data_IF_974085267374
#
_entry.id   IF_974085267374
#
_cell.length_a   1.000
_cell.length_b   1.000
_cell.length_c   1.000
_cell.angle_alpha   90.00
_cell.angle_beta   90.00
_cell.angle_gamma   90.00
#
_symmetry.space_group_name_H-M   'P 1'
#
loop_
_entity.id
_entity.type
_entity.pdbx_description
1 polymer ?
#
# COMPACT_ATOMS: atom_id res chain seq x y z
N UNK A 1 24.62 33.55 17.21
CA UNK A 1 23.79 32.39 17.78
C UNK A 1 24.29 31.36 18.65
N UNK A 2 23.62 30.76 19.38
CA UNK A 2 24.53 30.09 20.03
C UNK A 2 24.77 28.85 19.67
N UNK A 3 26.01 28.11 19.80
CA UNK A 3 26.06 26.83 19.14
C UNK A 3 25.56 26.09 19.64
N UNK A 4 25.50 24.43 19.36
CA UNK A 4 25.25 23.51 20.06
C UNK A 4 26.52 22.44 20.59
N UNK A 5 26.85 21.97 21.63
CA UNK A 5 27.46 20.83 21.81
C UNK A 5 27.27 19.61 22.32
N UNK A 6 27.61 18.58 22.72
CA UNK A 6 27.34 17.31 22.96
C UNK A 6 28.48 16.54 24.21
N UNK A 7 28.11 17.00 25.71
CA UNK A 7 28.62 16.08 26.41
C UNK A 7 28.08 15.31 27.23
N UNK A 8 28.68 13.94 27.45
CA UNK A 8 28.29 12.59 28.20
C UNK A 8 27.02 12.70 27.66
N UNK A 9 26.56 12.45 26.27
CA UNK A 9 25.43 11.94 25.70
C UNK A 9 24.27 12.99 26.21
N UNK A 10 24.62 14.40 26.88
CA UNK A 10 23.36 15.55 26.59
C UNK A 10 23.94 16.78 25.92
N UNK A 11 23.04 17.16 25.59
CA UNK A 11 23.24 18.97 24.65
C UNK A 11 23.38 19.64 25.54
N UNK A 12 24.05 21.00 25.31
CA UNK A 12 24.48 21.89 25.61
C UNK A 12 24.09 22.95 24.69
N UNK A 13 23.73 24.08 25.25
CA UNK A 13 23.89 25.60 24.52
C UNK A 13 25.17 26.10 24.76
N UNK A 14 25.74 26.76 23.87
CA UNK A 14 27.43 27.33 23.99
C UNK A 14 26.97 28.66 23.55
N UNK A 15 26.95 29.65 24.05
CA UNK A 15 27.07 31.13 24.15
C UNK A 15 28.82 31.52 24.60
N UNK A 16 29.35 32.07 23.45
CA UNK A 16 30.92 32.70 23.28
C UNK A 16 30.86 34.18 23.63
N UNK A 17 31.52 34.59 25.17
CA UNK A 17 31.36 36.23 25.16
C UNK A 17 32.89 36.61 25.41
N UNK A 18 33.21 37.69 24.62
CA UNK A 18 34.50 38.15 25.00
C UNK A 18 34.20 39.39 26.11
N UNK A 19 35.51 38.73 27.26
CA UNK A 19 35.46 39.64 28.56
C UNK A 19 36.06 40.97 28.54
N UNK A 20 37.17 40.91 27.18
CA UNK A 20 37.84 41.88 26.99
C UNK A 20 39.61 41.00 27.42
N UNK A 21 39.55 39.96 27.74
CA UNK A 21 41.05 39.71 27.96
C UNK A 21 40.59 38.33 27.18
N UNK A 22 39.92 37.89 27.20
CA UNK A 22 40.11 36.23 26.80
C UNK A 22 38.28 35.92 26.05
N UNK A 23 37.89 34.83 25.57
CA UNK A 23 36.65 34.46 25.28
C UNK A 23 36.14 33.43 26.45
N UNK A 24 35.00 33.94 26.89
CA UNK A 24 34.42 33.15 28.04
C UNK A 24 33.09 32.39 27.38
N UNK A 25 32.79 31.53 28.10
CA UNK A 25 31.45 30.26 27.52
C UNK A 25 30.93 30.09 28.40
N UNK A 26 29.23 30.20 28.34
CA UNK A 26 28.46 30.25 28.93
C UNK A 26 27.84 28.83 28.15
N UNK A 27 27.92 27.77 29.19
CA UNK A 27 26.94 26.56 28.56
C UNK A 27 25.67 26.52 29.74
N UNK A 28 24.20 26.32 28.86
CA UNK A 28 23.30 26.32 29.28
C UNK A 28 22.82 25.11 28.87
N UNK A 29 22.71 23.79 30.33
CA UNK A 29 22.14 22.53 29.74
C UNK A 29 20.83 22.24 28.70
N UNK A 30 20.93 22.01 28.28
CA UNK A 30 19.43 21.44 27.44
C UNK A 30 19.12 20.10 27.95
N UNK A 31 19.16 19.88 29.02
CA UNK A 31 18.60 18.38 29.32
C UNK A 31 17.94 17.19 28.86
N UNK A 32 18.46 17.66 27.69
CA UNK A 32 18.15 16.04 26.45
C UNK A 32 19.47 15.30 25.94
N UNK A 33 19.02 14.13 25.52
CA UNK A 33 19.97 13.52 24.29
C UNK A 33 19.83 13.41 22.65
N UNK A 34 18.47 14.01 22.50
CA UNK A 34 17.84 14.31 21.29
C UNK A 34 18.61 15.75 20.62
N UNK A 35 19.37 15.48 20.21
CA UNK A 35 19.71 16.74 19.13
C UNK A 35 18.39 17.64 18.42
N UNK A 36 17.72 17.15 17.68
CA UNK A 36 16.20 17.65 17.30
C UNK A 36 15.54 18.39 18.46
N UNK A 37 15.60 18.06 19.75
CA UNK A 37 15.01 18.83 20.78
C UNK A 37 16.20 19.85 21.46
N UNK A 38 17.22 19.50 21.45
CA UNK A 38 18.05 19.98 21.66
C UNK A 38 18.44 21.70 20.83
N UNK A 39 17.54 21.35 19.13
CA UNK A 39 17.95 22.28 18.24
C UNK A 39 16.29 23.27 17.95
N UNK A 40 15.16 22.75 18.62
CA UNK A 40 14.24 23.34 19.17
C UNK A 40 14.23 24.40 20.28
N UNK A 41 14.66 23.87 21.35
CA UNK A 41 15.91 24.61 22.71
C UNK A 41 16.36 25.51 21.95
N UNK A 42 16.85 25.75 20.86
CA UNK A 42 17.89 27.11 20.92
C UNK A 42 17.41 28.01 19.87
N UNK A 43 15.99 27.49 19.01
CA UNK A 43 15.46 27.97 18.28
C UNK A 43 14.09 28.67 18.25
N UNK A 44 13.61 28.16 19.75
CA UNK A 44 11.97 28.59 20.12
C UNK A 44 12.07 30.21 20.30
N UNK A 45 10.59 30.17 19.33
CA UNK A 45 10.00 31.62 19.43
C UNK A 45 10.02 32.37 20.89
N UNK A 46 9.63 31.45 21.69
CA UNK A 46 9.58 31.91 23.21
C UNK A 46 10.10 32.02 24.31
N UNK A 47 10.93 30.90 24.37
CA UNK A 47 11.94 30.42 25.20
C UNK A 47 13.29 30.27 24.74
N UNK A 48 13.35 30.06 23.45
CA UNK A 48 14.67 29.59 22.75
C UNK A 48 16.36 30.14 23.56
N UNK A 49 17.17 29.77 23.45
CA UNK A 49 18.08 30.27 24.15
C UNK A 49 18.79 31.10 22.91
N UNK A 50 18.71 31.18 21.16
CA UNK A 50 18.79 32.40 20.35
C UNK A 50 18.14 33.69 20.85
N UNK A 51 17.22 33.57 21.04
CA UNK A 51 16.57 34.77 21.55
C UNK A 51 16.78 35.86 22.66
N UNK A 52 17.18 35.09 24.13
CA UNK A 52 18.30 35.62 24.92
C UNK A 52 19.49 35.92 24.93
N UNK A 53 20.61 35.20 23.40
CA UNK A 53 21.62 35.40 23.34
C UNK A 53 22.52 36.90 23.84
N UNK A 54 21.40 37.69 22.86
CA UNK A 54 22.23 39.13 23.23
C UNK A 54 22.23 39.96 24.61
N UNK A 55 20.96 39.54 25.22
CA UNK A 55 20.67 39.95 26.71
C UNK A 55 21.86 38.90 28.05
N UNK A 56 22.20 38.14 27.61
CA UNK A 56 22.80 37.09 28.75
C UNK A 56 24.57 37.57 28.09
N UNK A 57 24.86 37.84 26.70
CA UNK A 57 25.95 38.42 26.39
C UNK A 57 26.47 39.56 26.93
N UNK A 58 25.33 40.78 27.17
CA UNK A 58 25.73 41.99 27.58
C UNK A 58 25.40 42.26 29.06
N UNK A 59 25.07 40.92 29.72
CA UNK A 59 25.28 41.04 31.15
C UNK A 59 24.00 41.27 31.96
N UNK A 60 22.87 42.13 30.62
CA UNK A 60 21.50 42.02 31.27
C UNK A 60 20.79 41.38 31.80
N UNK A 61 20.94 39.89 31.37
CA UNK A 61 20.22 38.95 32.31
C UNK A 61 22.08 38.14 32.41
N UNK A 62 21.82 37.66 34.14
CA UNK A 62 22.68 37.15 34.70
C UNK A 62 22.67 35.55 34.17
N UNK A 63 24.45 35.32 34.02
CA UNK A 63 24.49 33.72 33.41
C UNK A 63 24.49 32.45 34.42
N UNK A 64 24.00 33.45 36.15
CA UNK A 64 24.04 32.30 37.02
C UNK A 64 22.47 31.56 36.66
N UNK A 65 23.00 30.39 37.34
CA UNK A 65 21.60 29.29 37.64
C UNK A 65 20.20 29.85 37.98
N UNK A 66 20.46 30.91 38.86
CA UNK A 66 18.91 31.12 39.38
C UNK A 66 18.59 32.19 38.17
N UNK A 67 18.96 33.13 37.75
CA UNK A 67 18.53 33.76 36.36
C UNK A 67 18.36 33.28 35.15
N UNK A 68 19.46 32.07 34.83
CA UNK A 68 18.64 31.41 33.60
C UNK A 68 17.48 30.20 34.15
N UNK A 69 16.98 29.73 35.38
CA UNK A 69 16.16 29.04 35.34
C UNK A 69 14.76 30.13 35.14
N UNK A 70 14.67 31.09 35.74
CA UNK A 70 13.72 31.85 35.26
C UNK A 70 13.14 32.23 33.33
N UNK A 71 14.37 32.00 33.02
CA UNK A 71 14.07 32.42 31.44
C UNK A 71 13.65 30.57 30.98
N UNK A 72 14.37 30.14 31.40
CA UNK A 72 14.30 28.37 31.18
C UNK A 72 14.07 27.58 31.64
N UNK A 73 12.38 27.13 31.24
CA UNK A 73 11.67 26.28 32.32
C UNK A 73 12.11 24.78 32.66
N UNK A 74 12.93 24.36 31.52
CA UNK A 74 13.64 23.12 31.73
C UNK A 74 14.92 23.09 32.60
N UNK A 75 15.15 24.12 33.08
CA UNK A 75 16.11 24.14 33.95
C UNK A 75 15.36 23.67 35.36
N UNK A 76 14.23 23.95 35.99
CA UNK A 76 13.98 24.22 37.40
C UNK A 76 14.12 22.21 37.54
N UNK A 77 14.34 22.33 39.10
CA UNK A 77 14.65 20.93 39.79
C UNK A 77 13.73 19.95 39.53
N UNK A 78 12.67 20.38 39.43
CA UNK A 78 11.91 18.93 39.42
C UNK A 78 11.41 17.73 38.42
N UNK A 79 13.04 17.81 37.76
CA UNK A 79 12.82 16.64 36.72
C UNK A 79 11.67 16.62 35.69
N UNK A 80 10.83 17.40 35.97
CA UNK A 80 9.67 17.46 35.00
C UNK A 80 10.06 18.59 33.83
N UNK A 81 10.65 18.12 32.73
CA UNK A 81 10.76 19.01 31.33
C UNK A 81 9.28 19.59 31.32
N UNK A 82 8.95 21.05 31.50
CA UNK A 82 8.10 21.49 30.88
C UNK A 82 8.16 22.03 29.35
N UNK A 83 9.32 21.43 28.88
CA UNK A 83 9.19 21.32 27.11
C UNK A 83 8.05 20.62 27.13
N UNK A 84 6.85 21.00 25.71
CA UNK A 84 6.40 19.96 25.44
C UNK A 84 7.44 19.19 24.30
N UNK A 85 7.03 17.81 25.23
CA UNK A 85 7.92 16.77 24.40
C UNK A 85 6.98 16.49 22.97
N UNK A 86 7.47 16.26 22.31
CA UNK A 86 6.31 15.53 21.09
C UNK A 86 5.75 14.71 21.06
N UNK A 87 4.46 14.81 20.77
CA UNK A 87 3.50 13.89 21.47
C UNK A 87 3.19 13.04 20.17
N UNK A 88 3.22 11.63 19.99
CA UNK A 88 2.77 10.71 19.00
C UNK A 88 1.74 11.36 18.04
N UNK A 89 0.87 11.88 18.81
CA UNK A 89 -0.35 12.75 17.99
C UNK A 89 0.23 13.87 17.29
N UNK A 90 1.21 14.46 17.83
CA UNK A 90 1.29 15.78 16.83
C UNK A 90 2.69 15.50 15.49
N UNK A 91 3.43 14.28 15.81
CA UNK A 91 4.37 13.35 15.39
C UNK A 91 4.15 12.81 14.49
N UNK A 92 2.38 12.40 14.52
CA UNK A 92 1.66 11.39 13.58
C UNK A 92 1.39 12.78 12.21
N UNK A 93 0.75 13.68 13.03
CA UNK A 93 0.18 14.94 11.72
C UNK A 93 1.15 15.27 11.15
N UNK A 94 2.37 15.60 11.71
CA UNK A 94 3.36 16.29 11.05
C UNK A 94 4.24 14.80 9.68
N UNK A 95 4.35 13.63 10.08
CA UNK A 95 4.04 12.85 9.28
C UNK A 95 3.43 12.43 7.80
N UNK A 96 2.06 12.50 8.48
CA UNK A 96 1.36 12.26 7.33
C UNK A 96 1.12 13.57 6.17
N UNK A 97 1.35 14.79 6.71
CA UNK A 97 1.69 16.22 6.05
C UNK A 97 2.81 16.00 5.16
N UNK A 98 4.12 15.45 5.94
CA UNK A 98 5.26 15.15 4.86
C UNK A 98 5.08 13.82 3.73
N UNK A 99 4.38 12.86 4.30
CA UNK A 99 4.06 11.69 3.12
C UNK A 99 3.24 12.56 2.28
N UNK A 100 2.29 13.46 2.50
CA UNK A 100 1.61 14.24 1.50
C UNK A 100 2.50 14.79 0.64
N UNK A 101 3.01 15.92 0.90
CA UNK A 101 4.19 16.34 0.51
C UNK A 101 5.13 15.89 -0.62
N UNK A 102 5.44 14.86 0.08
CA UNK A 102 5.93 13.77 -0.13
C UNK A 102 5.38 13.15 -1.83
N UNK A 103 4.13 13.52 -2.33
CA UNK A 103 3.65 12.61 -2.89
C UNK A 103 2.59 11.26 -3.27
N UNK A 104 3.11 10.92 -2.08
CA UNK A 104 2.47 9.20 -1.52
C UNK A 104 0.53 9.77 -1.95
N UNK A 105 0.49 8.40 -2.51
CA UNK A 105 -1.21 8.44 -3.14
C UNK A 105 -2.32 8.47 -1.86
N UNK A 106 -3.63 8.94 -2.05
CA UNK A 106 -4.10 9.09 -0.91
C UNK A 106 -4.81 8.19 -0.32
N UNK A 107 -4.97 7.19 -1.39
CA UNK A 107 -5.13 5.67 -0.16
C UNK A 107 -4.43 4.85 0.52
N UNK A 108 -2.96 5.56 0.33
CA UNK A 108 -1.72 5.04 1.07
C UNK A 108 -1.73 6.13 2.22
N UNK A 109 -2.23 7.34 1.99
CA UNK A 109 -2.09 8.13 3.38
C UNK A 109 -3.24 7.71 4.14
N UNK A 110 -4.20 7.29 3.59
CA UNK A 110 -5.50 7.12 4.44
C UNK A 110 -5.55 5.71 5.12
N UNK A 111 -4.47 4.67 4.69
CA UNK A 111 -4.20 3.52 5.28
C UNK A 111 -3.12 3.41 6.32
N UNK A 112 -2.33 4.36 6.05
CA UNK A 112 -1.29 4.62 7.04
C UNK A 112 -2.04 5.63 8.17
N UNK A 113 -2.40 6.68 7.78
CA UNK A 113 -3.47 7.27 8.95
C UNK A 113 -4.26 6.58 9.74
N UNK A 114 -5.02 5.54 9.35
CA UNK A 114 -5.96 4.51 9.72
C UNK A 114 -5.44 3.75 10.97
N UNK A 115 -3.96 2.93 10.51
CA UNK A 115 -2.89 2.62 11.62
C UNK A 115 -2.17 3.55 12.38
N UNK A 116 -2.21 4.94 12.31
CA UNK A 116 -1.27 5.58 13.24
C UNK A 116 -2.77 5.53 14.20
N UNK A 117 -3.96 5.92 14.04
CA UNK A 117 -4.97 6.38 14.83
C UNK A 117 -5.01 4.87 15.66
N UNK A 118 -5.19 3.40 15.26
CA UNK A 118 -4.71 2.66 16.29
C UNK A 118 -3.72 2.60 17.22
N UNK A 119 -2.82 3.30 16.90
CA UNK A 119 -1.47 3.04 17.34
C UNK A 119 -1.15 4.22 18.93
N UNK A 120 -1.83 5.50 18.14
CA UNK A 120 -2.62 6.55 19.19
C UNK A 120 -3.39 5.85 20.28
N UNK A 121 -4.35 5.32 19.73
CA UNK A 121 -5.06 4.50 20.61
C UNK A 121 -4.89 3.75 21.39
N UNK A 122 -3.43 3.03 21.01
CA UNK A 122 -3.50 2.11 22.05
C UNK A 122 -2.13 2.64 23.22
N UNK A 123 -1.60 3.85 22.55
CA UNK A 123 -0.20 4.50 23.87
C UNK A 123 -0.88 5.56 24.43
N UNK A 124 -2.21 5.93 23.92
CA UNK A 124 -2.67 7.50 24.21
C UNK A 124 -2.30 8.84 23.00
N UNK A 125 -2.78 9.75 22.92
CA UNK A 125 -2.11 11.32 22.47
C UNK A 125 -1.28 11.42 23.28
N UNK A 126 -1.74 12.10 23.98
CA UNK A 126 -0.09 12.33 24.81
C UNK A 126 1.12 11.66 24.82
N UNK A 127 1.40 10.50 24.47
CA UNK A 127 2.38 9.63 24.34
C UNK A 127 3.81 10.41 24.20
N UNK A 128 4.65 10.58 25.10
CA UNK A 128 6.09 11.19 24.02
C UNK A 128 6.69 9.95 22.88
N UNK A 129 7.05 10.23 21.60
CA UNK A 129 7.63 9.72 20.57
C UNK A 129 8.77 9.22 20.97
N UNK A 130 9.69 9.86 22.33
CA UNK A 130 11.10 8.86 22.79
C UNK A 130 11.06 7.93 23.59
N UNK A 131 9.62 7.77 24.35
CA UNK A 131 9.12 6.61 25.27
C UNK A 131 7.98 5.82 24.41
N UNK A 132 8.60 5.16 22.94
CA UNK A 132 8.04 4.63 22.37
C UNK A 132 8.95 3.43 22.40
N UNK A 133 8.70 1.92 23.34
CA UNK A 133 9.76 1.12 23.17
C UNK A 133 8.83 -0.01 22.53
N UNK A 134 9.83 -1.49 22.20
CA UNK A 134 9.72 -2.38 21.26
C UNK A 134 8.39 -2.96 22.25
N UNK A 135 8.10 -3.10 23.32
CA UNK A 135 7.24 -3.34 24.45
C UNK A 135 5.80 -3.12 23.74
N UNK A 136 5.83 -1.52 23.48
CA UNK A 136 4.54 -0.93 23.16
C UNK A 136 4.04 -1.69 21.41
N UNK A 137 5.09 -1.77 20.71
CA UNK A 137 4.88 -2.21 18.99
C UNK A 137 4.56 -3.95 19.49
N UNK A 138 5.17 -4.64 20.67
CA UNK A 138 4.58 -6.03 20.89
C UNK A 138 3.22 -6.03 21.40
N UNK A 139 3.22 -4.94 22.10
CA UNK A 139 1.49 -5.64 23.20
C UNK A 139 0.07 -4.92 22.15
N UNK A 140 0.27 -4.25 20.94
CA UNK A 140 -0.28 -3.58 19.94
C UNK A 140 -0.38 -4.68 19.30
N UNK A 141 0.63 -5.67 18.75
CA UNK A 141 0.54 -6.72 18.25
C UNK A 141 -0.32 -8.31 18.38
N UNK A 142 0.13 -8.05 20.08
CA UNK A 142 -0.09 -9.20 20.36
C UNK A 142 -1.78 -8.84 21.27
N UNK A 143 -2.13 -8.08 21.57
CA UNK A 143 -3.26 -7.75 22.65
C UNK A 143 -4.09 -6.54 22.30
N UNK A 144 -3.77 -5.66 21.83
CA UNK A 144 -4.66 -4.44 21.09
C UNK A 144 -5.16 -4.56 19.97
N UNK A 145 -4.66 -4.85 18.92
CA UNK A 145 -4.77 -4.98 17.46
C UNK A 145 -5.94 -6.83 17.50
N UNK A 146 -5.86 -7.76 18.35
CA UNK A 146 -6.90 -8.92 18.36
C UNK A 146 -8.21 -8.67 19.29
N UNK A 147 -8.16 -7.57 20.17
CA UNK A 147 -8.96 -7.40 20.91
C UNK A 147 -9.92 -6.20 20.14
N UNK A 148 -9.36 -5.69 19.17
CA UNK A 148 -10.25 -4.79 18.11
C UNK A 148 -10.77 -5.83 16.85
N UNK A 149 -10.92 -7.13 17.02
CA UNK A 149 -10.92 -7.79 16.02
C UNK A 149 -10.60 -7.93 14.82
N UNK A 150 -9.00 -7.59 14.95
CA UNK A 150 -8.22 -7.52 13.34
C UNK A 150 -7.77 -8.92 13.16
N UNK A 151 -7.85 -9.16 12.33
CA UNK A 151 -7.08 -10.35 11.86
C UNK A 151 -5.73 -10.15 11.53
N UNK A 152 -4.62 -11.32 11.25
CA UNK A 152 -3.57 -11.06 11.33
C UNK A 152 -2.63 -10.30 10.07
N UNK A 153 -3.63 -11.04 8.94
CA UNK A 153 -3.11 -9.95 7.90
C UNK A 153 -3.37 -8.05 8.32
N UNK A 154 -4.71 -8.03 8.42
CA UNK A 154 -4.82 -6.72 8.79
C UNK A 154 -3.68 -5.95 9.76
N UNK A 155 -3.34 -6.72 11.09
CA UNK A 155 -2.65 -6.29 11.88
C UNK A 155 -0.92 -5.83 11.18
N UNK A 156 -0.84 -6.85 10.44
CA UNK A 156 0.56 -6.80 9.69
C UNK A 156 0.38 -5.64 8.89
N UNK A 157 -0.85 -5.00 8.59
CA UNK A 157 -0.68 -3.81 7.57
C UNK A 157 -0.33 -2.88 8.24
N UNK A 158 -0.90 -2.44 9.59
CA UNK A 158 -1.12 -1.68 10.67
C UNK A 158 0.93 -1.75 10.76
N UNK A 159 1.29 -2.48 11.15
CA UNK A 159 2.52 -2.66 11.41
C UNK A 159 3.40 -1.99 10.55
N UNK A 160 3.56 -2.80 9.25
CA UNK A 160 4.21 -2.02 7.97
C UNK A 160 4.17 -0.54 8.22
N UNK A 161 3.06 0.27 8.48
CA UNK A 161 2.31 1.64 8.33
C UNK A 161 3.64 2.24 9.94
N UNK A 162 2.76 1.72 10.92
CA UNK A 162 3.76 1.95 12.29
C UNK A 162 5.39 1.77 11.99
N UNK A 163 5.74 0.45 11.45
CA UNK A 163 6.90 0.72 11.18
C UNK A 163 8.03 1.68 10.18
N UNK A 164 7.04 1.77 9.53
CA UNK A 164 7.62 3.47 8.29
C UNK A 164 7.58 4.53 9.05
N UNK A 165 6.37 5.44 10.05
CA UNK A 165 6.46 6.40 10.66
C UNK A 165 7.62 6.10 11.95
N UNK A 166 7.85 4.76 12.32
CA UNK A 166 9.26 5.01 13.22
C UNK A 166 10.56 4.97 12.60
N UNK A 167 10.73 4.69 11.36
CA UNK A 167 11.70 4.54 10.83
C UNK A 167 11.92 6.21 10.19
N UNK A 168 10.51 7.11 10.28
CA UNK A 168 10.62 8.09 10.16
C UNK A 168 11.20 9.51 11.54
N UNK A 169 10.29 9.13 12.58
CA UNK A 169 10.98 9.45 13.54
C UNK A 169 12.34 9.08 13.98
N UNK A 170 12.91 8.34 13.82
CA UNK A 170 14.70 7.96 13.62
C UNK A 170 15.25 8.65 12.58
N UNK A 171 14.60 8.66 11.94
CA UNK A 171 15.58 9.88 10.66
C UNK A 171 15.16 11.12 10.74
N UNK A 172 14.04 11.20 11.50
CA UNK A 172 14.17 12.77 11.88
C UNK A 172 14.90 13.16 13.36
N UNK A 173 15.65 12.44 14.12
CA UNK A 173 16.34 12.49 15.40
C UNK A 173 15.21 12.39 16.64
N UNK A 174 14.09 12.36 16.22
CA UNK A 174 13.37 12.11 17.51
C UNK A 174 13.11 11.02 18.63
N UNK A 175 13.60 9.96 17.67
CA UNK A 175 13.80 8.98 18.69
C UNK A 175 15.59 8.38 18.31
N UNK A 176 16.03 8.03 18.98
CA UNK A 176 17.85 7.37 19.02
C UNK A 176 17.19 6.46 18.54
N UNK A 177 17.16 5.25 18.52
CA UNK A 177 17.11 3.88 17.86
C UNK A 177 15.65 3.83 17.69
N UNK A 178 15.23 3.04 16.47
CA UNK A 178 13.72 2.71 16.40
C UNK A 178 13.55 1.36 16.85
N UNK A 179 12.28 0.60 17.91
CA UNK A 179 11.65 -0.14 18.11
C UNK A 179 11.69 -1.27 16.91
N UNK A 180 12.04 -2.21 17.42
CA UNK A 180 11.97 -3.89 16.68
C UNK A 180 10.34 -4.05 16.12
N UNK A 181 10.28 -3.88 14.82
CA UNK A 181 8.78 -4.90 14.84
C UNK A 181 8.77 -5.88 14.37
N UNK A 182 8.41 -6.57 14.89
CA UNK A 182 7.86 -7.93 14.10
C UNK A 182 6.60 -8.27 13.59
N UNK A 183 6.56 -8.92 12.79
CA UNK A 183 5.01 -9.61 12.07
C UNK A 183 5.04 -10.86 12.05
N UNK A 184 3.38 -10.68 12.34
CA UNK A 184 2.68 -12.33 12.74
C UNK A 184 2.78 -13.06 11.52
N UNK A 185 3.45 -14.47 11.50
CA UNK A 185 2.70 -15.31 10.24
C UNK A 185 1.40 -15.13 10.06
N UNK A 186 1.13 -15.45 8.63
CA UNK A 186 0.09 -15.15 7.93
C UNK A 186 0.16 -16.16 6.80
N UNK A 187 -0.02 -17.38 6.74
CA UNK A 187 -0.17 -18.12 5.60
C UNK A 187 -0.94 -17.03 3.92
N UNK A 188 -0.12 -18.02 3.69
CA UNK A 188 -0.54 -17.17 1.69
C UNK A 188 -1.83 -17.25 1.28
N UNK A 189 -2.40 -16.40 1.24
CA UNK A 189 -4.32 -16.40 1.18
C UNK A 189 -4.02 -17.46 -0.33
N UNK A 190 -4.97 -18.45 -0.56
CA UNK A 190 -5.31 -19.51 -1.81
C UNK A 190 -5.83 -18.54 -2.80
N UNK A 191 -5.22 -18.31 -4.07
CA UNK A 191 -5.61 -17.73 -5.34
C UNK A 191 -7.39 -18.69 -5.62
N UNK A 192 -8.16 -17.26 -4.94
CA UNK A 192 -9.68 -17.72 -5.58
C UNK A 192 -10.14 -17.25 -7.27
N UNK A 193 -9.83 -18.42 -7.54
CA UNK A 193 -10.48 -18.60 -9.29
C UNK A 193 -11.64 -19.10 -9.38
N UNK A 194 -12.26 -18.93 -11.01
CA UNK A 194 -13.69 -19.88 -11.03
C UNK A 194 -13.03 -20.74 -11.68
N UNK A 195 -13.58 -22.37 -11.30
CA UNK A 195 -13.27 -23.28 -12.35
C UNK A 195 -14.39 -23.07 -13.68
N UNK A 196 -13.69 -24.33 -14.90
CA UNK A 196 -14.48 -24.15 -16.03
C UNK A 196 -16.41 -24.12 -16.33
N UNK A 197 -16.60 -25.08 -15.47
CA UNK A 197 -18.16 -25.14 -15.56
C UNK A 197 -18.75 -23.59 -14.54
N UNK A 198 -18.00 -23.49 -13.42
CA UNK A 198 -18.60 -22.02 -12.90
C UNK A 198 -18.62 -20.76 -13.44
N UNK A 199 -17.06 -20.84 -15.08
CA UNK A 199 -17.37 -19.71 -15.90
C UNK A 199 -18.77 -20.35 -16.85
N UNK A 200 -18.96 -21.04 -17.24
CA UNK A 200 -19.99 -21.81 -18.11
C UNK A 200 -21.11 -21.35 -17.50
N UNK A 201 -21.58 -21.50 -16.01
CA UNK A 201 -23.05 -21.41 -15.10
C UNK A 201 -22.77 -19.65 -15.33
N UNK A 202 -21.45 -18.97 -14.97
CA UNK A 202 -21.85 -17.64 -14.89
C UNK A 202 -22.06 -17.11 -16.46
N UNK A 203 -21.79 -17.11 -17.59
CA UNK A 203 -22.03 -16.62 -18.41
C UNK A 203 -23.29 -17.27 -19.16
N UNK A 204 -23.74 -18.47 -18.69
CA UNK A 204 -24.89 -18.79 -18.86
C UNK A 204 -25.83 -18.26 -18.41
N UNK A 205 -25.80 -17.58 -17.27
CA UNK A 205 -27.20 -17.19 -16.24
C UNK A 205 -27.62 -15.88 -16.94
N UNK A 206 -28.99 -15.92 -16.94
CA UNK A 206 -29.79 -14.78 -17.22
C UNK A 206 -30.89 -14.71 -15.60
N UNK A 207 -30.12 -13.11 -15.29
CA UNK A 207 -30.82 -12.54 -14.32
C UNK A 207 -31.29 -11.45 -15.03
N UNK A 208 -31.84 -11.52 -16.09
CA UNK A 208 -33.02 -10.27 -16.24
C UNK A 208 -34.46 -10.04 -15.88
N UNK A 209 -34.72 -8.86 -15.53
CA UNK A 209 -36.10 -9.28 -14.85
C UNK A 209 -37.29 -9.85 -15.30
N UNK A 210 -36.60 -10.45 -16.84
CA UNK A 210 -37.93 -11.66 -17.61
C UNK A 210 -38.31 -13.02 -16.79
N UNK A 211 -36.64 -13.12 -16.45
CA UNK A 211 -35.99 -14.34 -16.34
C UNK A 211 -35.01 -14.12 -14.42
N UNK A 212 -36.39 -13.11 -13.80
CA UNK A 212 -36.24 -13.32 -12.33
C UNK A 212 -35.86 -15.23 -11.50
N UNK A 213 -35.06 -15.14 -11.37
CA UNK A 213 -34.35 -16.48 -10.60
C UNK A 213 -35.76 -16.57 -9.26
N UNK A 214 -35.68 -17.68 -9.44
CA UNK A 214 -37.11 -18.44 -8.25
C UNK A 214 -37.34 -17.54 -7.10
N UNK A 215 -36.30 -17.20 -6.74
CA UNK A 215 -36.59 -16.15 -5.46
C UNK A 215 -36.91 -14.45 -5.63
N UNK A 216 -37.03 -14.06 -6.79
CA UNK A 216 -37.11 -13.00 -7.23
C UNK A 216 -35.83 -12.16 -7.55
N UNK A 217 -35.01 -12.58 -7.39
CA UNK A 217 -33.47 -12.34 -7.98
C UNK A 217 -33.43 -11.88 -9.55
N UNK A 218 -33.56 -10.76 -9.40
CA UNK A 218 -32.65 -10.03 -11.20
C UNK A 218 -31.47 -8.95 -11.38
N UNK A 219 -31.09 -8.39 -11.82
CA UNK A 219 -30.07 -7.72 -11.92
C UNK A 219 -30.71 -6.53 -13.13
N UNK A 220 -30.81 -5.66 -13.23
CA UNK A 220 -30.90 -4.65 -14.00
C UNK A 220 -29.74 -4.52 -14.94
N UNK A 221 -30.15 -5.01 -16.22
CA UNK A 221 -29.31 -4.63 -17.82
C UNK A 221 -28.13 -5.91 -17.10
N UNK A 222 -28.38 -6.85 -16.63
CA UNK A 222 -27.65 -8.27 -16.51
C UNK A 222 -26.87 -8.45 -17.82
N UNK A 223 -27.57 -8.39 -19.21
CA UNK A 223 -26.51 -8.96 -19.73
C UNK A 223 -25.01 -7.85 -20.20
N UNK A 224 -25.05 -6.29 -20.24
CA UNK A 224 -24.14 -5.83 -19.76
C UNK A 224 -22.75 -6.18 -18.76
N UNK A 225 -23.43 -6.69 -17.60
CA UNK A 225 -22.38 -7.37 -16.60
C UNK A 225 -21.54 -8.85 -17.09
N UNK A 226 -22.80 -9.69 -17.63
CA UNK A 226 -22.26 -10.72 -18.53
C UNK A 226 -21.20 -10.54 -19.39
N UNK A 227 -21.79 -9.64 -20.18
CA UNK A 227 -20.26 -9.32 -20.86
C UNK A 227 -19.22 -8.82 -20.71
N UNK A 228 -19.41 -7.93 -19.72
CA UNK A 228 -18.10 -7.08 -18.78
C UNK A 228 -17.23 -8.45 -17.66
N UNK A 229 -18.19 -9.16 -17.49
CA UNK A 229 -16.99 -10.57 -16.65
C UNK A 229 -16.39 -11.35 -17.29
N UNK A 230 -17.04 -11.76 -18.72
CA UNK A 230 -16.28 -12.15 -19.78
C UNK A 230 -15.36 -11.38 -20.75
N UNK A 231 -15.30 -10.14 -20.50
CA UNK A 231 -14.05 -9.57 -20.57
C UNK A 231 -12.94 -9.86 -19.67
N UNK A 232 -13.13 -9.37 -18.90
CA UNK A 232 -12.52 -9.60 -17.63
C UNK A 232 -11.82 -11.16 -17.45
N UNK A 233 -12.32 -12.26 -17.64
CA UNK A 233 -11.82 -13.48 -17.84
C UNK A 233 -10.97 -13.11 -19.07
N UNK A 234 -11.33 -12.53 -20.67
CA UNK A 234 -10.33 -12.69 -21.59
C UNK A 234 -9.19 -12.02 -21.77
N UNK A 235 -9.45 -11.10 -20.87
CA UNK A 235 -8.03 -9.62 -20.91
C UNK A 235 -7.37 -9.87 -19.69
N UNK A 236 -7.72 -10.54 -18.47
CA UNK A 236 -6.97 -10.05 -16.81
C UNK A 236 -7.35 -8.95 -16.87
N UNK A 237 -7.92 -7.88 -16.86
CA UNK A 237 -7.84 -6.89 -16.68
C UNK A 237 -7.95 -6.47 -15.17
N UNK A 238 -7.57 -5.81 -14.69
CA UNK A 238 -7.93 -5.10 -13.18
C UNK A 238 -8.85 -4.24 -13.29
N UNK A 239 -10.03 -4.01 -12.00
CA UNK A 239 -10.96 -3.48 -12.31
C UNK A 239 -11.34 -2.47 -13.04
N UNK A 240 -10.38 -1.10 -12.83
CA UNK A 240 -10.43 -0.14 -13.05
C UNK A 240 -9.62 0.46 -14.20
N UNK A 241 -9.06 -0.79 -15.04
CA UNK A 241 -8.03 -0.55 -16.23
C UNK A 241 -8.90 -0.16 -17.50
N UNK A 242 -10.14 -0.77 -17.60
CA UNK A 242 -11.11 -0.85 -18.89
C UNK A 242 -11.49 0.94 -19.21
N UNK A 243 -11.75 1.48 -17.94
CA UNK A 243 -11.96 2.95 -17.74
C UNK A 243 -11.04 4.06 -17.61
N UNK A 244 -10.00 3.75 -17.00
CA UNK A 244 -8.53 4.73 -16.85
C UNK A 244 -7.34 4.72 -17.83
N UNK A 245 -7.89 3.15 -18.91
CA UNK A 245 -6.72 3.25 -20.07
C UNK A 245 -6.62 4.09 -21.50
N UNK A 246 -6.34 3.75 -22.46
CA UNK A 246 -6.56 4.63 -23.32
C UNK A 246 -6.62 3.71 -24.71
N UNK A 247 -7.90 4.04 -25.39
CA UNK A 247 -8.16 2.78 -26.57
C UNK A 247 -7.26 3.35 -27.87
N UNK A 248 -6.24 2.28 -28.41
CA UNK A 248 -5.81 2.49 -29.80
C UNK A 248 -5.61 1.55 -30.75
N UNK A 249 -6.89 1.36 -31.45
CA UNK A 249 -6.70 0.55 -32.10
C UNK A 249 -7.18 -0.40 -31.41
N UNK A 250 -7.25 -1.69 -31.84
CA UNK A 250 -7.31 -2.72 -30.68
C UNK A 250 -5.90 -2.98 -29.90
N UNK A 251 -5.59 -1.60 -29.20
CA UNK A 251 -4.94 -1.85 -27.90
C UNK A 251 -5.90 -1.11 -26.79
N UNK A 252 -6.09 -1.61 -25.35
CA UNK A 252 -5.81 -0.85 -24.60
C UNK A 252 -4.81 -0.54 -23.65
N UNK A 253 -4.29 0.83 -23.23
CA UNK A 253 -2.78 1.47 -23.33
C UNK A 253 -3.23 2.05 -21.76
N UNK A 254 -2.93 1.67 -20.67
CA UNK A 254 -3.17 1.88 -18.87
C UNK A 254 -1.52 2.45 -19.21
N UNK A 255 -1.91 3.91 -18.97
CA UNK A 255 -0.38 4.82 -18.81
C UNK A 255 0.38 4.31 -17.08
N UNK A 256 1.86 4.64 -17.18
CA UNK A 256 2.69 5.01 -15.65
C UNK A 256 1.80 5.54 -14.24
N UNK A 257 1.73 7.03 -14.77
CA UNK A 257 0.63 7.08 -13.79
C UNK A 257 -0.71 6.92 -13.26
N UNK A 258 -1.52 6.42 -14.06
CA UNK A 258 -2.82 5.74 -13.84
C UNK A 258 -2.40 4.51 -13.45
N UNK A 259 -1.28 3.54 -13.45
CA UNK A 259 -1.49 1.97 -13.22
C UNK A 259 -1.14 2.01 -11.80
N UNK A 260 -1.27 1.38 -11.30
CA UNK A 260 -0.85 0.86 -9.71
C UNK A 260 0.40 1.07 -9.68
N UNK A 261 1.04 0.36 -10.18
CA UNK A 261 2.58 -0.12 -10.15
C UNK A 261 3.47 1.04 -11.18
N UNK A 262 2.66 1.99 -11.55
CA UNK A 262 3.62 3.21 -12.24
C UNK A 262 4.59 2.25 -13.57
N UNK A 263 3.92 1.48 -13.68
CA UNK A 263 4.15 1.06 -15.57
C UNK A 263 3.54 1.08 -16.52
N UNK A 264 3.89 1.09 -17.79
CA UNK A 264 2.99 0.99 -19.02
C UNK A 264 2.14 -0.42 -18.88
N UNK A 265 0.96 -0.40 -19.29
CA UNK A 265 0.44 -2.21 -19.42
C UNK A 265 -0.46 -1.56 -21.02
N UNK A 266 0.05 -2.82 -21.71
CA UNK A 266 -0.81 -2.78 -23.06
C UNK A 266 -1.56 -4.34 -22.99
N UNK A 267 -2.76 -4.00 -23.49
CA UNK A 267 -3.87 -5.45 -23.08
C UNK A 267 -4.22 -5.29 -24.55
N UNK A 268 -3.85 -6.55 -25.47
CA UNK A 268 -4.73 -6.83 -26.55
C UNK A 268 -5.86 -7.27 -26.23
N UNK A 269 -7.09 -6.28 -27.41
CA UNK A 269 -8.58 -6.66 -27.49
C UNK A 269 -8.71 -6.47 -28.77
N UNK A 270 -9.62 -8.21 -29.12
CA UNK A 270 -10.48 -8.18 -30.23
C UNK A 270 -11.41 -7.80 -30.41
N UNK A 271 -12.78 -7.80 -31.38
CA UNK A 271 -13.82 -6.51 -31.84
C UNK A 271 -14.65 -6.83 -30.94
N UNK A 272 -15.09 -7.71 -30.29
CA UNK A 272 -16.01 -7.88 -29.13
C UNK A 272 -15.88 -7.70 -27.73
N UNK A 273 -14.30 -7.54 -27.51
CA UNK A 273 -13.48 -6.99 -26.28
C UNK A 273 -13.62 -5.37 -26.30
N UNK A 274 -13.46 -5.04 -27.38
CA UNK A 274 -13.72 -3.73 -27.90
C UNK A 274 -14.61 -2.74 -27.74
N UNK A 275 -15.52 -3.29 -27.58
CA UNK A 275 -16.69 -2.69 -28.24
C UNK A 275 -17.54 -3.57 -26.11
N UNK A 276 -17.19 -4.26 -25.93
CA UNK A 276 -17.75 -4.35 -24.44
C UNK A 276 -16.64 -2.89 -23.67
N UNK A 277 -16.04 -2.82 -23.67
CA UNK A 277 -14.85 -1.81 -22.96
C UNK A 277 -15.90 -0.34 -23.36
N UNK A 278 -16.36 -0.11 -24.74
CA UNK A 278 -16.78 0.89 -25.29
C UNK A 278 -18.16 1.01 -24.41
N UNK A 279 -19.32 0.29 -24.39
CA UNK A 279 -20.38 0.25 -23.60
C UNK A 279 -20.28 0.72 -22.15
N UNK A 280 -19.11 -0.48 -21.34
CA UNK A 280 -18.66 -0.04 -20.28
C UNK A 280 -17.92 1.05 -19.60
N UNK A 281 -17.77 2.02 -20.55
CA UNK A 281 -17.21 3.49 -20.50
C UNK A 281 -18.42 4.37 -20.75
N UNK A 282 -19.40 3.73 -21.75
CA UNK A 282 -20.61 4.59 -22.05
C UNK A 282 -21.41 4.54 -20.44
N UNK A 283 -21.36 3.32 -20.18
CA UNK A 283 -22.27 3.57 -18.83
C UNK A 283 -22.11 4.45 -17.97
N UNK A 284 -20.96 3.86 -17.42
CA UNK A 284 -19.57 5.11 -16.45
C UNK A 284 -19.80 6.30 -16.13
N UNK A 285 -19.34 6.56 -18.00
CA UNK A 285 -19.77 8.23 -17.96
C UNK A 285 -21.35 8.90 -17.55
N UNK A 286 -22.03 8.17 -17.31
CA UNK A 286 -23.75 8.30 -16.79
C UNK A 286 -23.65 8.43 -15.92
N UNK A 287 -22.57 7.95 -14.91
CA UNK A 287 -22.88 7.49 -13.18
C UNK A 287 -21.99 9.01 -12.45
N UNK A 288 -22.52 8.83 -11.66
CA UNK A 288 -22.19 9.84 -10.49
C UNK A 288 -20.67 10.44 -10.11
N UNK A 289 -19.54 8.88 -10.27
CA UNK A 289 -17.98 8.58 -10.03
C UNK A 289 -18.13 7.21 -9.98
N UNK A 290 -16.78 6.72 -10.79
CA UNK A 290 -15.95 5.98 -11.12
C UNK A 290 -16.13 4.82 -10.24
N UNK A 291 -16.04 5.04 -8.50
CA UNK A 291 -15.80 4.33 -7.56
C UNK A 291 -17.12 3.61 -7.51
N UNK A 292 -18.34 4.31 -7.59
CA UNK A 292 -19.66 3.61 -7.18
C UNK A 292 -19.85 3.04 -8.78
N UNK A 293 -19.80 3.23 -9.92
CA UNK A 293 -19.92 2.57 -11.40
C UNK A 293 -19.00 1.14 -11.13
N UNK A 294 -17.56 1.19 -10.68
CA UNK A 294 -16.78 -0.13 -10.34
C UNK A 294 -17.60 -0.91 -9.57
N UNK A 295 -18.33 -0.48 -8.09
CA UNK A 295 -18.83 -0.95 -7.12
C UNK A 295 -19.39 -2.01 -7.60
N UNK A 296 -20.25 -1.42 -8.83
CA UNK A 296 -21.90 -2.02 -9.33
C UNK A 296 -21.15 -4.11 -9.85
N UNK A 297 -19.89 -3.56 -10.50
CA UNK A 297 -19.67 -5.13 -11.11
C UNK A 297 -19.39 -5.94 -10.27
N UNK A 298 -18.87 -5.67 -8.78
CA UNK A 298 -18.07 -6.28 -7.48
C UNK A 298 -19.82 -6.95 -7.12
N UNK A 299 -20.49 -6.10 -7.40
CA UNK A 299 -21.92 -6.17 -6.33
C UNK A 299 -22.66 -7.56 -7.06
N UNK A 300 -22.91 -7.04 -8.39
CA UNK A 300 -23.63 -7.81 -8.96
C UNK A 300 -22.92 -9.31 -9.28
N UNK A 301 -21.61 -9.52 -9.34
CA UNK A 301 -21.18 -11.02 -9.43
C UNK A 301 -21.59 -11.49 -8.54
N UNK A 302 -21.57 -10.68 -7.48
CA UNK A 302 -21.46 -11.63 -5.83
C UNK A 302 -23.06 -11.95 -6.39
N UNK A 303 -23.86 -11.25 -6.50
CA UNK A 303 -25.34 -11.98 -6.63
C UNK A 303 -25.80 -13.21 -7.89
N UNK A 304 -24.85 -13.07 -8.85
CA UNK A 304 -24.54 -13.92 -9.64
C UNK A 304 -23.90 -15.46 -8.64
N UNK A 305 -22.78 -15.19 -7.78
CA UNK A 305 -22.35 -16.36 -7.28
C UNK A 305 -23.59 -16.68 -6.53
N UNK A 306 -23.99 -16.14 -5.82
CA UNK A 306 -25.20 -16.20 -4.90
C UNK A 306 -25.87 -16.99 -5.45
N UNK A 307 -27.02 -16.84 -6.52
CA UNK A 307 -27.46 -17.62 -7.39
C UNK A 307 -27.03 -19.24 -7.64
N UNK A 308 -25.84 -19.11 -8.02
CA UNK A 308 -25.14 -20.40 -8.50
C UNK A 308 -24.49 -21.10 -7.65
N UNK A 309 -25.00 -20.82 -5.99
CA UNK A 309 -24.44 -21.60 -4.63
C UNK A 309 -23.06 -21.61 -4.69
N UNK A 310 -22.39 -20.70 -5.60
CA UNK A 310 -20.80 -20.38 -5.20
C UNK A 310 -20.53 -20.01 -4.02
N UNK A 311 -20.38 -20.72 -3.10
CA UNK A 311 -20.03 -20.66 -1.68
C UNK A 311 -18.37 -19.83 -1.01
N UNK A 312 -17.48 -19.93 -1.97
CA UNK A 312 -16.49 -19.17 -1.73
C UNK A 312 -17.03 -17.48 -2.32
N UNK A 313 -16.36 -16.92 -1.34
CA UNK A 313 -15.93 -15.58 -2.03
C UNK A 313 -15.93 -15.30 -3.04
N UNK A 314 -15.77 -14.54 -4.26
CA UNK A 314 -15.60 -14.58 -5.31
C UNK A 314 -15.77 -12.64 -5.80
N UNK A 315 -14.89 -12.30 -6.35
CA UNK A 315 -14.97 -10.71 -6.44
C UNK A 315 -14.37 -10.81 -8.04
N UNK A 316 -14.30 -9.49 -8.37
CA UNK A 316 -14.16 -9.11 -10.50
C UNK A 316 -12.19 -9.56 -10.29
N UNK A 317 -11.69 -9.26 -9.38
CA UNK A 317 -10.46 -10.11 -9.05
C UNK A 317 -10.20 -11.57 -9.64
N UNK A 318 -11.33 -11.85 -8.90
CA UNK A 318 -11.37 -13.73 -9.03
C UNK A 318 -11.02 -14.29 -10.98
N UNK A 319 -12.16 -13.19 -11.52
CA UNK A 319 -12.20 -13.19 -12.53
C UNK A 319 -10.88 -13.24 -13.61
N UNK A 320 -10.05 -12.37 -12.96
CA UNK A 320 -8.26 -12.09 -13.34
C UNK A 320 -7.16 -13.21 -12.82
N UNK A 321 -7.97 -13.22 -11.88
CA UNK A 321 -7.35 -14.55 -11.18
C UNK A 321 -7.21 -15.89 -12.06
N UNK A 322 -8.72 -16.45 -12.87
CA UNK A 322 -9.00 -17.24 -13.43
C UNK A 322 -8.60 -17.06 -14.83
N UNK A 323 -8.51 -15.92 -15.56
CA UNK A 323 -6.97 -15.62 -16.54
C UNK A 323 -5.62 -16.08 -16.17
N UNK A 324 -5.35 -15.77 -15.04
CA UNK A 324 -3.76 -16.07 -14.78
C UNK A 324 -3.57 -17.76 -14.77
N UNK A 325 -4.84 -18.82 -14.27
CA UNK A 325 -5.01 -20.10 -14.00
C UNK A 325 -4.58 -20.58 -15.54
N UNK A 326 -5.93 -19.95 -16.45
CA UNK A 326 -5.97 -20.63 -18.16
C UNK A 326 -4.52 -20.39 -18.31
N UNK A 327 -3.84 -19.31 -18.51
CA UNK A 327 -2.91 -18.64 -19.17
C UNK A 327 -1.65 -19.75 -18.38
N UNK A 328 -2.05 -19.96 -17.42
CA UNK A 328 -0.28 -20.97 -17.22
C UNK A 328 -0.49 -22.37 -17.74
N UNK A 329 -1.64 -23.17 -18.23
CA UNK A 329 -2.30 -23.92 -18.70
C UNK A 329 -1.74 -23.77 -20.43
N UNK A 330 -2.00 -22.61 -20.63
CA UNK A 330 -1.84 -22.26 -22.34
C UNK A 330 -0.89 -21.96 -22.46
N UNK A 331 0.24 -22.04 -22.15
CA UNK A 331 1.78 -21.28 -22.13
C UNK A 331 2.33 -22.61 -21.13
N UNK A 332 2.14 -23.44 -20.75
CA UNK A 332 2.84 -24.40 -20.66
C UNK A 332 3.33 -23.97 -19.62
N UNK A 333 3.14 -22.85 -18.43
CA UNK A 333 3.90 -22.65 -17.28
C UNK A 333 4.69 -21.37 -17.19
N UNK A 334 4.77 -20.83 -18.36
CA UNK A 334 5.65 -20.00 -19.06
C UNK A 334 5.41 -18.47 -18.02
N UNK A 335 5.56 -17.99 -17.00
CA UNK A 335 5.35 -17.34 -15.68
C UNK A 335 5.76 -15.97 -15.88
N UNK A 336 7.14 -15.52 -16.66
CA UNK A 336 7.82 -14.41 -17.18
C UNK A 336 6.64 -13.69 -18.40
N UNK A 337 5.96 -14.78 -19.19
CA UNK A 337 5.19 -14.07 -20.20
C UNK A 337 3.55 -13.99 -19.27
N UNK A 338 3.00 -14.81 -18.87
CA UNK A 338 2.34 -14.30 -17.67
C UNK A 338 2.34 -13.32 -16.84
N UNK A 339 3.31 -12.92 -16.10
CA UNK A 339 3.62 -12.07 -15.70
C UNK A 339 3.70 -10.22 -16.46
N UNK A 340 4.37 -10.19 -17.64
CA UNK A 340 4.21 -9.53 -18.53
C UNK A 340 2.60 -9.20 -19.00
N UNK A 341 1.97 -10.02 -19.32
CA UNK A 341 0.37 -10.04 -20.11
C UNK A 341 -0.35 -9.19 -18.60
N UNK A 342 -0.10 -10.04 -16.95
CA UNK A 342 -0.91 -9.38 -16.32
C UNK A 342 -0.45 -8.04 -15.70
N UNK A 343 0.80 -7.76 -16.36
CA UNK A 343 1.40 -6.61 -15.56
C UNK A 343 1.87 -6.78 -14.57
N UNK A 344 2.01 -7.39 -13.94
CA UNK A 344 2.76 -7.77 -12.49
C UNK A 344 4.22 -6.91 -12.77
N UNK A 345 4.40 -6.55 -11.82
CA UNK A 345 5.78 -5.56 -11.29
C UNK A 345 6.88 -6.64 -10.24
N UNK A 346 6.48 -7.49 -9.94
CA UNK A 346 7.36 -8.66 -9.27
C UNK A 346 6.40 -9.84 -9.61
N UNK A 347 7.39 -10.62 -10.07
CA UNK A 347 7.73 -12.55 -10.55
C UNK A 347 6.74 -12.76 -9.31
N UNK A 348 7.00 -12.80 -7.99
CA UNK A 348 6.29 -13.70 -7.08
C UNK A 348 5.13 -13.22 -6.74
N UNK A 349 4.55 -12.78 -7.37
CA UNK A 349 2.61 -12.47 -7.59
C UNK A 349 1.82 -13.17 -8.65
N UNK A 350 3.03 -14.15 -9.17
CA UNK A 350 2.92 -14.49 -10.79
C UNK A 350 3.03 -15.90 -9.85
N UNK A 351 4.34 -15.93 -9.72
CA UNK A 351 4.45 -17.55 -8.81
C UNK A 351 3.01 -17.76 -8.09
N UNK A 352 2.33 -17.20 -6.95
CA UNK A 352 1.05 -17.57 -6.55
C UNK A 352 0.24 -18.55 -7.27
N UNK A 353 0.39 -18.47 -8.74
CA UNK A 353 -0.50 -19.82 -9.37
C UNK A 353 0.34 -20.78 -9.76
N UNK A 354 1.94 -20.68 -9.10
CA UNK A 354 2.58 -22.15 -9.20
C UNK A 354 1.90 -22.81 -8.23
N UNK A 355 1.95 -22.21 -6.66
CA UNK A 355 1.63 -23.30 -5.84
C UNK A 355 0.14 -23.89 -5.71
N UNK A 356 -0.49 -23.57 -6.68
CA UNK A 356 -1.64 -24.23 -7.18
C UNK A 356 -0.89 -25.61 -8.36
N UNK A 357 -0.92 -26.66 -8.09
CA UNK A 357 -1.01 -28.06 -8.39
C UNK A 357 -1.19 -27.97 -10.03
N UNK A 358 -0.53 -28.82 -11.16
CA UNK A 358 -0.66 -28.32 -12.27
C UNK A 358 -2.05 -29.84 -12.58
N UNK A 359 -2.13 -30.38 -12.07
CA UNK A 359 -3.40 -31.63 -11.91
C UNK A 359 -4.27 -31.01 -11.59
N UNK A 360 -4.68 -30.27 -10.52
CA UNK A 360 -5.68 -29.18 -10.02
C UNK A 360 -6.12 -28.51 -11.28
N UNK A 361 -5.27 -27.77 -11.83
CA UNK A 361 -5.70 -26.70 -12.89
C UNK A 361 -6.44 -27.95 -14.56
N UNK A 362 -5.76 -28.47 -14.57
CA UNK A 362 -5.79 -29.86 -15.64
C UNK A 362 -7.96 -30.15 -15.21
N UNK A 363 -7.80 -30.57 -14.29
CA UNK A 363 -9.11 -30.95 -13.40
C UNK A 363 -10.19 -29.89 -13.43
N UNK A 364 -9.88 -28.46 -12.92
CA UNK A 364 -10.76 -27.46 -13.10
C UNK A 364 -10.56 -26.89 -14.51
N UNK A 365 -9.96 -26.75 -15.64
CA UNK A 365 -10.15 -26.50 -16.83
C UNK A 365 -9.83 -27.47 -18.14
N UNK A 366 -10.71 -28.72 -17.95
CA UNK A 366 -10.83 -29.72 -18.81
C UNK A 366 -10.21 -28.99 -20.53
N UNK A 367 -11.10 -27.90 -20.80
CA UNK A 367 -10.95 -27.94 -22.64
C UNK A 367 -9.52 -26.97 -22.96
N UNK A 368 -9.18 -26.49 -21.46
CA UNK A 368 -8.15 -25.41 -21.74
C UNK A 368 -6.26 -26.23 -21.51
N UNK A 369 -6.79 -27.31 -21.11
CA UNK A 369 -5.73 -28.69 -20.85
C UNK A 369 -5.46 -29.12 -22.29
N UNK A 370 -6.62 -29.91 -22.57
CA UNK A 370 -6.62 -30.37 -24.12
C UNK A 370 -6.00 -29.42 -25.28
N UNK A 371 -6.67 -28.65 -25.18
CA UNK A 371 -5.63 -27.54 -25.95
C UNK A 371 -4.63 -26.69 -25.82
N UNK A 372 -4.14 -27.12 -24.70
CA UNK A 372 -2.38 -27.07 -24.41
C UNK A 372 -1.77 -27.88 -25.28
N UNK A 373 -2.16 -29.39 -24.83
CA UNK A 373 -1.51 -30.47 -25.46
C UNK A 373 -1.84 -30.54 -27.12
N UNK A 374 -2.87 -30.27 -27.67
CA UNK A 374 -2.63 -30.52 -28.90
C UNK A 374 -1.87 -29.23 -29.84
N UNK A 375 -1.43 -28.16 -28.95
CA UNK A 375 -0.83 -26.62 -29.53
C UNK A 375 0.70 -27.29 -29.46
N UNK A 376 1.23 -28.10 -28.16
CA UNK A 376 2.07 -28.41 -28.43
C UNK A 376 2.46 -29.50 -28.94
N UNK A 377 2.14 -30.50 -29.40
CA UNK A 377 1.86 -31.83 -30.42
C UNK A 377 2.00 -30.53 -31.89
N UNK A 378 1.18 -30.27 -32.13
CA UNK A 378 1.42 -29.62 -33.51
C UNK A 378 2.03 -28.64 -33.65
N UNK A 379 3.38 -27.89 -32.46
CA UNK A 379 4.09 -27.40 -32.55
C UNK A 379 5.56 -28.44 -32.82
N UNK A 380 5.39 -29.82 -32.17
CA UNK A 380 6.62 -30.87 -32.11
C UNK A 380 6.23 -31.41 -33.87
N UNK A 381 5.04 -31.54 -34.16
CA UNK A 381 5.30 -31.65 -36.06
C UNK A 381 5.69 -31.13 -36.96
N UNK A 382 5.55 -29.63 -36.64
CA UNK A 382 5.57 -28.61 -37.74
C UNK A 382 7.02 -28.56 -37.77
N UNK A 383 7.95 -28.85 -36.07
CA UNK A 383 9.19 -29.30 -36.05
C UNK A 383 10.23 -30.37 -36.31
N UNK A 384 9.16 -31.23 -36.75
CA UNK A 384 9.92 -32.63 -37.34
C UNK A 384 9.43 -32.61 -38.86
N UNK A 385 8.57 -32.00 -39.63
CA UNK A 385 8.80 -31.89 -41.17
C UNK A 385 9.80 -31.29 -41.49
N UNK A 386 10.63 -32.40 -42.63
CA UNK A 386 11.88 -31.22 -43.11
C UNK A 386 11.42 -30.84 -43.73
N UNK A 387 11.96 -28.94 -43.94
CA UNK A 387 11.86 -27.96 -44.72
C UNK A 387 11.90 -28.35 -46.03
N UNK A 388 10.75 -28.05 -46.82
CA UNK A 388 10.64 -27.94 -48.14
C UNK A 388 11.85 -27.26 -49.05
N UNK A 389 12.94 -26.93 -48.78
CA UNK A 389 13.80 -26.06 -49.56
C UNK A 389 15.37 -26.95 -49.11
N UNK A 390 15.52 -27.91 -49.89
CA UNK A 390 16.24 -28.05 -50.71
C UNK A 390 16.28 -29.86 -51.86
N UNK A 391 15.26 -28.66 -52.86
CA UNK A 391 15.33 -29.80 -53.86
C UNK A 391 15.16 -28.88 -55.55
N UNK A 392 15.98 -27.85 -55.64
CA UNK A 392 15.62 -26.78 -56.95
C UNK A 392 17.37 -26.45 -57.29
N UNK A 393 18.76 -27.52 -57.38
CA UNK A 393 19.69 -27.30 -58.19
C UNK A 393 19.87 -28.85 -58.53
N UNK A 394 19.97 -28.99 -59.47
CA UNK A 394 20.56 -29.95 -60.16
C UNK A 394 20.12 -29.51 -62.02
#
# INVERSE_FOLDING_TARGET
>A
MAGLIKRRDKYYARIRKWNGIKEDEIQIPLRTTFKAVALDLLKDQKYGVNKFEADIKSGVIGSDRASLKKLFPWLNEDGTSTIPRLTVAEAVSQWIESQRANGKRPRTLAINQTALIHFIGHLTSNHPVENIFTADVDEFREVYSPERGHNPTTTNMYLRSINTFLNWLEHKEFIEKKPKVIYLDVDEPEVKYFTEPEIADLLGLDLSRENAHKNGTWVENWEHYRRAFQFYLNTGCRLREPFIGEIKGLWLVVAPDKSKNRRKRVIRLDNNTLETVKEMRGRVAKCLNLKWATDQYTKNLRVACRVLDIKEKRTVHSLRHTYGCIRRLQTNGNMPLIRDEMGHTNIATTERYCNIPLEMLEEHFPSYAKQAENDVRDTLIRDTEPSEVEVASR
#
